data_IF_236572948202
#
_entry.id   IF_236572948202
#
_cell.length_a   1.000
_cell.length_b   1.000
_cell.length_c   1.000
_cell.angle_alpha   90.00
_cell.angle_beta   90.00
_cell.angle_gamma   90.00
#
_symmetry.space_group_name_H-M   'P 1'
#
loop_
_entity.id
_entity.type
_entity.pdbx_description
1 polymer ?
#
# COMPACT_ATOMS: atom_id res chain seq x y z
N UNK A 1 13.67 -46.77 36.11
CA UNK A 1 13.66 -45.73 34.28
C UNK A 1 13.04 -44.73 34.44
N UNK A 2 12.45 -44.34 35.39
CA UNK A 2 11.54 -43.06 35.82
C UNK A 2 12.35 -41.55 36.15
N UNK A 3 13.08 -41.87 37.02
CA UNK A 3 13.91 -40.91 38.00
C UNK A 3 14.45 -39.84 37.03
N UNK A 4 15.41 -40.76 35.80
CA UNK A 4 16.21 -40.06 34.89
C UNK A 4 15.38 -39.10 34.03
N UNK A 5 13.83 -39.86 33.61
CA UNK A 5 12.83 -39.17 32.83
C UNK A 5 12.23 -37.68 33.32
N UNK A 6 12.15 -37.73 34.68
CA UNK A 6 12.12 -36.50 35.51
C UNK A 6 13.11 -35.37 35.60
N UNK A 7 14.22 -35.68 35.05
CA UNK A 7 15.32 -34.84 35.48
C UNK A 7 15.62 -34.20 33.95
N UNK A 8 15.49 -34.71 33.00
CA UNK A 8 15.61 -34.51 31.52
C UNK A 8 14.20 -33.58 31.10
N UNK A 9 13.29 -33.75 32.20
CA UNK A 9 12.07 -32.78 31.98
C UNK A 9 12.23 -31.32 32.29
N UNK A 10 12.57 -31.76 33.51
CA UNK A 10 13.08 -30.17 34.02
C UNK A 10 14.24 -29.60 33.46
N UNK A 11 14.89 -30.22 32.91
CA UNK A 11 15.89 -29.16 32.15
C UNK A 11 15.64 -28.98 30.83
N UNK A 12 14.78 -29.96 30.23
CA UNK A 12 14.23 -29.36 28.90
C UNK A 12 13.20 -28.03 29.22
N UNK A 13 12.31 -27.95 30.32
CA UNK A 13 11.83 -26.82 30.88
C UNK A 13 12.37 -25.67 30.92
N UNK A 14 13.78 -25.48 31.73
CA UNK A 14 14.68 -24.60 31.96
C UNK A 14 15.19 -24.05 31.03
N UNK A 15 15.47 -25.17 29.79
CA UNK A 15 15.73 -24.83 28.33
C UNK A 15 14.89 -23.69 27.93
N UNK A 16 13.81 -23.92 27.69
CA UNK A 16 12.43 -23.17 27.14
C UNK A 16 12.04 -22.06 27.62
N UNK A 17 12.85 -21.52 29.08
CA UNK A 17 12.41 -20.11 29.62
C UNK A 17 13.16 -18.65 29.19
N UNK A 18 15.19 -19.30 28.34
CA UNK A 18 15.89 -18.73 28.34
C UNK A 18 15.42 -17.87 26.87
N UNK A 19 14.86 -18.13 25.82
CA UNK A 19 14.76 -17.24 24.22
C UNK A 19 14.31 -16.39 24.49
N UNK A 20 13.75 -15.58 26.21
CA UNK A 20 12.84 -14.35 25.67
C UNK A 20 13.61 -13.31 26.98
N UNK A 21 14.37 -13.07 26.49
CA UNK A 21 15.25 -12.21 27.12
C UNK A 21 16.06 -11.29 26.36
N UNK A 22 15.37 -11.22 25.10
CA UNK A 22 16.49 -10.52 23.88
C UNK A 22 16.30 -9.32 22.72
N UNK A 23 14.87 -9.15 23.35
CA UNK A 23 13.89 -8.40 22.42
C UNK A 23 14.57 -6.91 23.30
N UNK A 24 15.42 -6.31 22.72
CA UNK A 24 15.94 -4.76 23.32
C UNK A 24 14.54 -4.14 22.93
N UNK A 25 13.60 -3.56 24.20
CA UNK A 25 12.55 -2.66 24.16
C UNK A 25 12.96 -1.49 23.18
N UNK A 26 12.36 -1.92 21.49
CA UNK A 26 12.23 -0.36 20.97
C UNK A 26 11.69 0.53 21.20
N UNK A 27 12.59 1.84 21.12
CA UNK A 27 11.66 3.12 21.55
C UNK A 27 10.79 3.13 20.36
N UNK A 28 9.71 4.07 21.05
CA UNK A 28 8.69 5.19 20.34
C UNK A 28 9.41 6.49 20.59
N UNK A 29 9.34 6.74 19.05
CA UNK A 29 10.16 8.24 18.31
C UNK A 29 9.08 8.19 17.89
N UNK A 30 9.07 10.45 17.99
CA UNK A 30 8.61 11.18 16.63
C UNK A 30 9.36 11.51 15.67
N UNK A 31 9.06 11.16 14.71
CA UNK A 31 9.79 12.32 13.65
C UNK A 31 8.99 13.88 13.49
N UNK A 32 9.98 14.81 13.56
CA UNK A 32 9.30 16.01 13.12
C UNK A 32 10.14 16.63 11.96
N UNK A 33 9.28 16.67 10.82
CA UNK A 33 10.07 17.56 9.20
C UNK A 33 9.96 18.50 9.82
N UNK A 34 11.00 19.45 9.30
CA UNK A 34 11.10 21.14 8.97
C UNK A 34 11.68 21.02 7.36
N UNK A 35 11.62 22.40 6.96
CA UNK A 35 11.76 22.33 5.23
C UNK A 35 12.18 23.66 5.61
N UNK A 36 14.00 23.58 4.97
CA UNK A 36 14.44 24.88 4.41
C UNK A 36 14.55 24.73 2.71
N UNK A 37 15.05 25.77 2.39
CA UNK A 37 15.20 26.27 0.84
C UNK A 37 16.68 26.58 0.98
N UNK A 38 17.39 26.04 -0.02
CA UNK A 38 18.43 26.69 -0.97
C UNK A 38 18.73 26.93 -2.16
N UNK A 39 19.48 28.19 -2.83
CA UNK A 39 19.11 28.46 -4.24
C UNK A 39 18.38 27.34 -5.05
N UNK A 40 19.42 26.04 -4.97
CA UNK A 40 18.94 25.19 -6.08
C UNK A 40 17.80 23.80 -6.08
N UNK A 41 17.97 23.96 -4.57
CA UNK A 41 17.30 22.44 -3.55
C UNK A 41 16.44 22.55 -2.69
N UNK A 42 15.30 22.07 -2.66
CA UNK A 42 14.60 21.81 -1.28
C UNK A 42 15.37 21.07 -0.36
N UNK A 43 15.63 21.36 0.77
CA UNK A 43 16.17 20.92 1.84
C UNK A 43 15.16 20.32 2.95
N UNK A 44 14.93 18.90 3.26
CA UNK A 44 14.23 18.92 4.65
C UNK A 44 14.64 17.84 5.77
N UNK A 45 14.94 18.37 6.42
CA UNK A 45 15.73 18.27 7.70
C UNK A 45 14.74 17.47 8.74
N UNK A 46 14.24 15.98 8.74
CA UNK A 46 14.35 15.53 9.90
C UNK A 46 14.15 15.57 11.53
N UNK A 47 13.45 15.61 12.32
CA UNK A 47 14.70 15.33 13.72
C UNK A 47 13.82 14.34 14.49
N UNK A 48 14.43 13.28 14.85
CA UNK A 48 13.74 12.05 15.83
C UNK A 48 13.96 12.41 17.12
N UNK A 49 12.85 12.26 17.95
CA UNK A 49 13.00 12.54 19.23
C UNK A 49 12.06 11.31 19.85
N UNK A 50 12.52 11.11 21.16
CA UNK A 50 11.95 9.60 21.71
C UNK A 50 10.72 10.15 22.72
N UNK A 51 9.44 9.67 22.78
CA UNK A 51 8.27 10.65 23.12
C UNK A 51 8.48 10.41 24.40
N UNK A 52 8.91 9.21 25.42
CA UNK A 52 9.19 9.39 26.63
C UNK A 52 9.61 10.43 27.30
N UNK A 53 11.38 10.34 26.92
CA UNK A 53 12.31 11.16 27.24
C UNK A 53 12.37 12.72 26.38
N UNK A 54 11.58 13.17 25.77
CA UNK A 54 11.73 14.28 24.47
C UNK A 54 13.39 14.28 23.92
N UNK A 55 14.22 13.34 24.66
CA UNK A 55 15.52 13.82 24.30
C UNK A 55 15.54 13.57 22.52
N UNK A 56 16.49 14.12 21.77
CA UNK A 56 17.26 13.73 20.41
C UNK A 56 17.61 11.97 20.04
N UNK A 57 17.24 11.30 19.41
CA UNK A 57 17.47 10.26 18.92
C UNK A 57 18.74 9.56 18.29
N UNK A 58 19.70 9.37 18.31
CA UNK A 58 21.10 9.52 17.56
C UNK A 58 20.92 7.70 17.00
N UNK A 59 21.85 7.90 15.74
CA UNK A 59 21.89 5.98 15.30
C UNK A 59 20.78 6.03 14.60
N UNK A 60 19.58 6.18 14.70
CA UNK A 60 17.96 5.95 14.13
C UNK A 60 18.59 5.87 12.29
N UNK A 61 18.23 4.96 11.91
CA UNK A 61 18.26 5.00 9.92
C UNK A 61 16.62 5.09 9.75
N UNK A 62 16.68 6.07 8.48
CA UNK A 62 15.45 6.96 8.73
C UNK A 62 15.86 7.03 6.66
N UNK A 63 14.57 6.89 5.54
CA UNK A 63 14.47 6.73 4.54
C UNK A 63 13.73 7.78 4.33
N UNK A 64 13.96 8.92 3.16
CA UNK A 64 12.91 9.55 2.95
C UNK A 64 12.61 9.16 1.38
N UNK A 65 11.15 9.41 1.52
CA UNK A 65 10.15 8.61 0.34
C UNK A 65 9.31 10.20 -0.05
N UNK A 66 9.02 10.00 -1.69
CA UNK A 66 7.80 10.93 -2.23
C UNK A 66 6.97 10.37 -2.59
N UNK A 67 5.58 10.83 -2.11
CA UNK A 67 4.32 9.97 -2.90
C UNK A 67 4.18 9.88 -4.24
N UNK A 68 4.29 9.10 -4.82
CA UNK A 68 3.78 8.89 -6.41
C UNK A 68 2.40 8.60 -6.44
N UNK A 69 2.34 8.07 -8.01
CA UNK A 69 0.74 7.55 -8.44
C UNK A 69 0.79 6.32 -7.80
N UNK A 70 2.26 5.73 -8.60
CA UNK A 70 2.37 4.34 -8.41
C UNK A 70 2.69 4.04 -6.65
N UNK A 71 2.96 4.53 -6.00
CA UNK A 71 3.34 4.47 -4.66
C UNK A 71 4.49 5.16 -3.85
N UNK A 72 5.53 4.88 -2.98
CA UNK A 72 6.77 5.08 -2.71
C UNK A 72 7.64 5.42 -3.37
N UNK A 73 8.56 6.26 -3.66
CA UNK A 73 9.86 6.34 -4.28
C UNK A 73 10.95 6.88 -3.18
N UNK A 74 11.76 5.80 -3.18
CA UNK A 74 13.29 6.37 -2.13
C UNK A 74 13.35 7.24 -2.77
N UNK A 75 13.95 8.15 -1.96
CA UNK A 75 14.85 9.43 -2.71
C UNK A 75 16.09 9.37 -1.69
N UNK A 76 16.67 9.55 -0.82
CA UNK A 76 17.37 9.39 0.58
C UNK A 76 17.44 8.41 1.63
N UNK A 77 18.17 7.82 2.10
CA UNK A 77 18.16 6.69 3.49
C UNK A 77 19.34 7.97 4.04
N UNK A 78 19.63 7.87 4.97
CA UNK A 78 20.56 7.58 6.10
C UNK A 78 20.74 7.87 7.84
N UNK A 79 21.39 8.11 8.47
CA UNK A 79 21.57 8.16 10.15
C UNK A 79 21.16 9.51 10.92
N UNK A 80 20.65 9.27 11.79
CA UNK A 80 20.50 10.44 12.62
C UNK A 80 21.80 10.80 13.45
N UNK A 81 22.35 12.11 13.32
CA UNK A 81 23.22 12.51 14.04
C UNK A 81 23.55 12.59 15.77
N UNK A 82 24.06 12.88 16.23
CA UNK A 82 24.39 13.29 17.84
C UNK A 82 23.09 14.26 18.33
N UNK A 83 22.33 14.83 17.40
CA UNK A 83 21.40 15.67 17.54
C UNK A 83 20.00 15.47 17.30
N UNK A 84 19.99 14.30 16.76
CA UNK A 84 18.94 13.32 16.09
C UNK A 84 17.97 13.70 15.23
N UNK A 85 19.18 14.87 14.31
CA UNK A 85 18.66 15.36 12.75
C UNK A 85 19.24 14.41 11.93
N UNK A 86 18.67 14.43 10.72
CA UNK A 86 18.91 14.00 9.07
C UNK A 86 18.63 14.79 8.46
N UNK A 87 19.60 15.30 7.08
CA UNK A 87 18.60 16.54 6.45
C UNK A 87 19.01 15.36 4.70
N UNK A 88 17.99 15.57 3.91
CA UNK A 88 17.77 15.59 2.58
C UNK A 88 17.45 16.29 1.64
N UNK A 89 17.91 16.43 0.47
CA UNK A 89 17.94 17.38 -0.67
C UNK A 89 17.17 16.96 -1.99
N UNK A 90 16.27 17.90 -1.96
CA UNK A 90 15.32 17.15 -2.66
C UNK A 90 15.23 18.04 -4.75
N UNK A 91 15.41 17.52 -5.87
CA UNK A 91 15.44 18.71 -6.81
C UNK A 91 14.27 19.07 -6.72
N UNK A 92 14.27 21.11 -7.17
CA UNK A 92 13.33 22.57 -7.06
C UNK A 92 11.90 21.67 -7.86
N UNK A 93 12.41 20.91 -9.10
CA UNK A 93 12.03 20.65 -10.36
C UNK A 93 11.01 19.20 -10.20
N UNK A 94 11.06 18.94 -8.57
CA UNK A 94 9.83 17.83 -8.77
C UNK A 94 8.64 18.06 -9.02
N UNK A 95 8.17 17.26 -10.09
CA UNK A 95 6.43 17.36 -10.49
C UNK A 95 5.67 17.13 -9.06
N UNK A 96 4.65 18.14 -9.41
CA UNK A 96 3.54 17.68 -8.10
C UNK A 96 3.22 16.60 -8.23
N UNK A 97 2.09 15.84 -7.69
CA UNK A 97 1.40 14.54 -7.76
C UNK A 97 0.01 14.93 -8.02
N UNK A 98 0.02 15.71 -8.75
CA UNK A 98 -1.66 16.45 -9.40
C UNK A 98 -1.35 17.98 -9.67
N UNK A 99 -2.87 18.20 -10.44
CA UNK A 99 -3.17 19.53 -10.99
C UNK A 99 -2.80 20.54 -9.56
N UNK A 100 -3.21 19.94 -8.48
CA UNK A 100 -3.28 21.34 -7.09
C UNK A 100 -1.46 21.31 -6.83
N UNK A 101 -0.41 21.08 -7.49
CA UNK A 101 0.91 20.75 -7.49
C UNK A 101 1.33 21.08 -6.05
N UNK A 102 0.65 19.92 -5.40
CA UNK A 102 1.20 19.26 -4.19
C UNK A 102 1.72 17.85 -4.08
N UNK A 103 2.96 17.92 -3.34
CA UNK A 103 3.99 16.60 -3.16
C UNK A 103 3.51 16.15 -1.96
N UNK A 104 3.67 14.65 -2.17
CA UNK A 104 3.46 14.31 -0.74
C UNK A 104 5.32 13.69 0.15
N UNK A 105 5.96 14.38 1.07
CA UNK A 105 7.14 13.61 1.07
C UNK A 105 6.74 13.29 2.55
N UNK A 106 7.71 11.90 2.71
CA UNK A 106 7.07 10.83 4.10
C UNK A 106 8.70 10.23 4.12
N UNK A 107 9.21 10.83 5.64
CA UNK A 107 10.26 9.79 6.42
C UNK A 107 9.57 8.74 7.33
N UNK A 108 10.41 7.62 7.43
CA UNK A 108 10.19 6.54 7.83
C UNK A 108 11.50 5.84 7.82
N UNK A 109 11.40 5.21 9.36
CA UNK A 109 11.55 4.30 10.05
C UNK A 109 11.74 2.71 9.79
N UNK A 110 12.23 2.40 9.04
CA UNK A 110 12.21 0.90 8.88
C UNK A 110 13.05 -0.17 9.55
N UNK A 111 12.49 -1.17 9.67
CA UNK A 111 13.93 -2.19 10.58
C UNK A 111 14.91 -1.45 11.51
N UNK A 112 14.74 -0.44 12.23
CA UNK A 112 15.70 -0.66 12.95
C UNK A 112 15.53 -0.31 14.42
N UNK A 113 16.82 -1.49 15.01
CA UNK A 113 17.31 -1.87 16.12
C UNK A 113 17.04 -0.97 16.94
N UNK A 114 17.10 0.24 16.98
CA UNK A 114 16.79 1.28 18.32
C UNK A 114 15.31 1.85 18.43
N UNK A 115 14.75 1.81 17.26
CA UNK A 115 13.03 2.85 17.37
C UNK A 115 12.38 1.68 16.59
N UNK A 116 10.87 1.58 16.88
CA UNK A 116 9.97 1.03 16.43
C UNK A 116 9.85 1.96 14.88
N UNK A 117 9.11 1.00 13.84
CA UNK A 117 8.41 1.82 12.63
C UNK A 117 7.69 2.73 12.84
N UNK A 118 8.76 4.05 12.24
CA UNK A 118 7.25 4.84 12.33
C UNK A 118 7.47 5.88 10.86
N UNK A 119 6.44 6.38 10.50
CA UNK A 119 6.30 7.23 9.45
C UNK A 119 5.98 8.98 10.02
N UNK A 120 6.43 9.30 9.29
CA UNK A 120 5.79 10.86 9.49
C UNK A 120 5.86 11.88 7.80
N UNK A 121 5.11 12.33 7.69
CA UNK A 121 4.40 12.74 6.01
C UNK A 121 3.94 14.59 6.35
N UNK A 122 4.85 14.84 5.13
CA UNK A 122 4.43 16.22 4.93
C UNK A 122 3.91 16.74 3.65
N UNK A 123 3.14 17.96 3.33
CA UNK A 123 2.59 18.29 2.17
C UNK A 123 3.00 19.24 1.88
N UNK A 124 4.08 19.61 0.66
CA UNK A 124 4.47 20.64 0.08
C UNK A 124 4.27 21.44 -1.51
N UNK A 125 4.07 22.42 -1.56
CA UNK A 125 3.30 23.39 -2.88
C UNK A 125 4.90 22.76 -3.65
N UNK A 126 4.26 22.19 -5.03
CA UNK A 126 6.28 22.09 -5.97
C UNK A 126 5.62 23.55 -7.21
N UNK A 127 7.16 23.88 -7.30
CA UNK A 127 6.98 24.90 -8.61
C UNK A 127 5.97 24.16 -9.82
N UNK A 128 6.44 22.83 -10.25
CA UNK A 128 5.56 22.30 -11.39
C UNK A 128 4.48 21.85 -11.01
N UNK A 129 3.48 21.58 -12.15
CA UNK A 129 2.32 20.94 -11.79
C UNK A 129 2.11 19.78 -12.26
N UNK A 130 1.71 18.71 -11.94
CA UNK A 130 1.53 17.28 -12.90
C UNK A 130 0.80 18.19 -14.15
N UNK A 131 1.29 17.67 -15.21
CA UNK A 131 0.75 18.07 -16.62
C UNK A 131 -0.77 17.67 -16.35
N UNK A 132 -2.02 18.38 -16.74
CA UNK A 132 -3.09 17.85 -16.94
C UNK A 132 -3.41 16.81 -17.86
N UNK A 133 -3.23 15.59 -17.17
CA UNK A 133 -3.17 14.46 -18.01
C UNK A 133 -4.39 14.72 -19.22
N UNK A 134 -3.93 14.40 -20.31
CA UNK A 134 -4.90 14.35 -20.97
C UNK A 134 -5.60 13.12 -20.78
N UNK A 135 -7.19 12.88 -20.87
CA UNK A 135 -7.76 12.29 -20.64
C UNK A 135 -7.42 10.68 -21.04
N UNK A 136 -6.82 9.59 -20.40
CA UNK A 136 -6.33 8.20 -21.13
C UNK A 136 -7.28 7.66 -22.01
N UNK A 137 -7.10 7.62 -23.11
CA UNK A 137 -8.59 6.82 -23.84
C UNK A 137 -8.97 5.57 -23.64
N UNK A 138 -9.79 5.43 -24.07
CA UNK A 138 -10.64 3.86 -23.73
C UNK A 138 -9.46 2.78 -24.34
N UNK A 139 -8.73 1.75 -23.07
CA UNK A 139 -7.20 1.09 -23.63
C UNK A 139 -7.64 0.17 -22.62
N UNK A 140 -6.64 -1.05 -22.63
CA UNK A 140 -6.65 -2.05 -22.10
C UNK A 140 -6.28 -1.82 -20.44
N UNK A 141 -5.17 -1.19 -20.20
CA UNK A 141 -4.60 -0.19 -18.68
C UNK A 141 -5.20 0.76 -18.82
N UNK A 142 -6.25 1.15 -19.23
CA UNK A 142 -6.95 2.53 -19.33
C UNK A 142 -8.35 2.22 -18.05
N UNK A 143 -8.89 3.59 -17.30
CA UNK A 143 -9.97 3.37 -16.63
C UNK A 143 -11.42 2.81 -17.36
N UNK A 144 -11.50 2.82 -18.68
CA UNK A 144 -12.59 2.46 -19.94
C UNK A 144 -11.85 1.52 -20.78
N UNK A 145 -12.49 0.35 -20.45
CA UNK A 145 -12.52 -1.00 -21.57
C UNK A 145 -12.55 -0.20 -22.86
N UNK A 146 -11.69 -0.94 -24.03
CA UNK A 146 -11.71 -0.41 -25.83
C UNK A 146 -12.85 -1.03 -25.95
N UNK A 147 -13.51 0.23 -26.91
CA UNK A 147 -14.79 -0.06 -27.61
C UNK A 147 -14.84 -2.41 -28.03
N UNK A 148 -14.01 -2.61 -28.67
CA UNK A 148 -14.22 -4.12 -29.47
C UNK A 148 -14.28 -4.78 -28.48
N UNK A 149 -13.66 -4.83 -27.13
CA UNK A 149 -13.27 -5.48 -26.07
C UNK A 149 -15.25 -5.62 -25.04
N UNK A 150 -15.50 -4.27 -25.27
CA UNK A 150 -16.70 -4.14 -24.75
C UNK A 150 -17.84 -4.61 -25.40
N UNK A 151 -17.99 -4.77 -26.75
CA UNK A 151 -18.68 -5.27 -27.93
C UNK A 151 -18.64 -6.82 -27.85
N UNK A 152 -17.46 -7.48 -28.04
CA UNK A 152 -17.26 -8.90 -27.55
C UNK A 152 -17.50 -9.63 -26.32
N UNK A 153 -17.38 -8.62 -25.41
CA UNK A 153 -18.24 -9.13 -24.17
C UNK A 153 -20.04 -8.94 -23.99
N UNK A 154 -20.06 -8.16 -24.52
CA UNK A 154 -21.46 -8.14 -24.93
C UNK A 154 -22.46 -9.06 -25.46
N UNK A 155 -21.52 -9.04 -26.61
CA UNK A 155 -22.21 -10.64 -27.40
C UNK A 155 -22.34 -12.10 -26.99
N UNK A 156 -21.20 -11.77 -26.49
CA UNK A 156 -20.92 -13.30 -25.44
C UNK A 156 -21.84 -13.47 -24.70
N UNK A 157 -22.12 -12.24 -23.80
CA UNK A 157 -23.34 -11.94 -23.07
C UNK A 157 -24.39 -12.06 -23.61
N UNK A 158 -24.79 -12.13 -24.66
CA UNK A 158 -26.37 -11.87 -25.38
C UNK A 158 -26.56 -13.41 -26.02
N UNK A 159 -25.73 -13.95 -26.52
CA UNK A 159 -25.74 -15.12 -26.68
C UNK A 159 -26.05 -16.25 -25.67
N UNK A 160 -25.54 -16.29 -24.82
CA UNK A 160 -26.29 -16.95 -23.48
C UNK A 160 -27.35 -16.64 -23.07
N UNK A 161 -28.03 -15.24 -23.04
CA UNK A 161 -28.79 -14.63 -22.69
C UNK A 161 -30.12 -15.46 -23.93
N UNK A 162 -29.67 -15.20 -25.18
CA UNK A 162 -30.13 -16.12 -25.94
C UNK A 162 -31.02 -17.25 -26.21
N UNK A 163 -29.66 -18.05 -25.72
CA UNK A 163 -29.95 -19.33 -25.09
C UNK A 163 -30.86 -19.62 -23.88
N UNK A 164 -30.81 -18.84 -23.01
CA UNK A 164 -31.75 -19.12 -22.13
C UNK A 164 -33.49 -18.99 -22.47
N UNK A 165 -33.75 -17.84 -23.06
CA UNK A 165 -34.70 -17.76 -23.73
C UNK A 165 -35.08 -18.80 -24.47
N UNK A 166 -34.21 -19.21 -25.44
CA UNK A 166 -34.36 -20.47 -26.39
C UNK A 166 -35.07 -21.33 -25.97
N UNK A 167 -34.60 -21.88 -24.52
CA UNK A 167 -34.92 -23.21 -23.56
C UNK A 167 -36.34 -22.90 -22.95
N UNK A 168 -36.51 -21.87 -22.25
CA UNK A 168 -37.75 -21.81 -21.78
C UNK A 168 -39.03 -21.47 -22.86
N UNK A 169 -38.24 -20.97 -24.26
CA UNK A 169 -39.67 -20.90 -25.32
C UNK A 169 -39.86 -22.66 -25.76
N UNK A 170 -38.63 -23.68 -25.81
CA UNK A 170 -38.72 -25.02 -25.97
C UNK A 170 -39.92 -25.27 -24.89
N UNK A 171 -39.84 -25.21 -23.46
CA UNK A 171 -40.55 -25.66 -22.46
C UNK A 171 -41.90 -25.07 -22.46
N UNK A 172 -42.01 -24.04 -22.86
CA UNK A 172 -43.54 -23.45 -23.09
C UNK A 172 -44.17 -24.11 -24.33
N UNK A 173 -43.26 -24.33 -25.27
CA UNK A 173 -43.41 -24.60 -26.30
C UNK A 173 -44.76 -26.40 -26.37
N UNK A 174 -43.28 -27.26 -25.52
CA UNK A 174 -43.73 -28.36 -25.44
C UNK A 174 -44.84 -28.45 -24.44
N UNK A 175 -45.15 -27.86 -23.67
CA UNK A 175 -46.08 -27.91 -22.59
C UNK A 175 -47.58 -27.15 -23.03
N UNK A 176 -47.48 -26.23 -24.17
CA UNK A 176 -48.81 -25.67 -25.07
C UNK A 176 -49.42 -27.14 -25.75
N UNK A 177 -48.29 -27.74 -26.36
CA UNK A 177 -48.41 -29.17 -27.12
C UNK A 177 -48.94 -30.25 -26.72
N UNK A 178 -48.50 -30.58 -25.49
CA UNK A 178 -49.10 -31.21 -24.46
C UNK A 178 -50.26 -31.58 -23.74
N UNK A 179 -50.92 -29.93 -23.53
CA UNK A 179 -52.36 -29.79 -23.18
C UNK A 179 -53.28 -29.72 -24.25
N UNK A 180 -53.05 -29.82 -25.45
CA UNK A 180 -53.95 -29.55 -26.94
C UNK A 180 -54.17 -31.14 -26.97
N UNK A 181 -52.52 -31.98 -26.84
CA UNK A 181 -53.06 -33.35 -27.39
C UNK A 181 -54.28 -34.22 -26.13
N UNK A 182 -54.43 -33.64 -24.98
CA UNK A 182 -54.56 -33.98 -23.83
C UNK A 182 -56.43 -33.93 -24.11
N UNK A 183 -56.43 -32.93 -24.54
CA UNK A 183 -58.20 -32.38 -24.85
C UNK A 183 -59.01 -32.91 -25.95
N UNK A 184 -57.69 -33.05 -27.26
CA UNK A 184 -58.58 -34.09 -28.09
C UNK A 184 -58.55 -35.50 -28.16
N UNK A 185 -58.16 -35.83 -27.00
CA UNK A 185 -58.38 -37.54 -26.96
C UNK A 185 -59.37 -37.86 -25.74
N UNK A 186 -60.35 -36.58 -25.62
CA UNK A 186 -61.46 -36.96 -24.41
C UNK A 186 -63.20 -36.43 -25.55
#
# INVERSE_FOLDING_TARGET
>A
MQVNKHYILTLLSFLLTMTVAAQDEKINGNIALQMGSNDSMHVVTATVTNIATLQPVKNVELTFYVQRTFGLMKVAEGTTDTTGNISAEFPLDIQGSDSTRKITLIAKVEDNDVMSDTAFQIVIKSRLAFPAGKPIPRSIAGAHAPWWLAITFTVVVGVVWILFVYVLYLVYRIRKASMIKIISKQ
#
